data_IF_381816464650
#
_entry.id   IF_381816464650
#
_cell.length_a   1.000
_cell.length_b   1.000
_cell.length_c   1.000
_cell.angle_alpha   90.00
_cell.angle_beta   90.00
_cell.angle_gamma   90.00
#
_symmetry.space_group_name_H-M   'P 1'
#
loop_
_entity.id
_entity.type
_entity.pdbx_description
1 polymer ?
#
# COMPACT_ATOMS: atom_id res chain seq x y z
N UNK A 1 6.77 -3.28 -13.40
CA UNK A 1 6.22 -3.43 -14.56
C UNK A 1 5.32 -2.95 -15.14
N UNK A 2 5.13 -2.53 -16.29
CA UNK A 2 4.39 -2.21 -17.06
C UNK A 2 3.35 -2.57 -18.68
N UNK A 3 2.35 -2.29 -18.83
CA UNK A 3 1.58 -3.40 -19.18
C UNK A 3 0.45 -2.69 -19.82
N UNK A 4 0.03 -2.12 -21.35
CA UNK A 4 -0.44 -2.17 -22.11
C UNK A 4 -0.19 -1.25 -23.32
N UNK A 5 -0.99 -0.70 -23.89
CA UNK A 5 -1.04 0.13 -25.26
C UNK A 5 -1.02 1.63 -24.56
N UNK A 6 0.48 2.66 -24.70
CA UNK A 6 0.87 3.92 -24.64
C UNK A 6 -0.75 4.95 -25.00
N UNK A 7 -1.32 5.72 -24.34
CA UNK A 7 -2.44 6.59 -24.55
C UNK A 7 -3.38 5.84 -24.86
N UNK A 8 -4.00 4.96 -24.81
CA UNK A 8 -5.37 4.22 -25.05
C UNK A 8 -5.48 3.98 -23.50
N UNK A 9 -4.70 2.76 -22.99
CA UNK A 9 -4.61 1.57 -21.60
C UNK A 9 -3.57 1.30 -21.23
N UNK A 10 -3.26 2.04 -20.45
CA UNK A 10 -1.71 1.53 -19.87
C UNK A 10 -2.47 0.67 -18.05
N UNK A 11 -1.52 -0.26 -17.60
CA UNK A 11 -1.30 -0.48 -15.97
C UNK A 11 0.31 -0.48 -15.83
N UNK A 12 0.62 0.55 -14.93
CA UNK A 12 1.44 0.13 -14.71
C UNK A 12 1.75 -0.17 -12.73
N UNK A 13 2.46 -1.18 -12.98
CA UNK A 13 3.15 -1.26 -11.18
C UNK A 13 4.12 -2.03 -11.08
N UNK A 14 4.40 -0.79 -10.11
CA UNK A 14 5.60 -1.22 -9.28
C UNK A 14 5.14 -1.64 -7.95
N UNK A 15 6.39 -2.56 -7.44
CA UNK A 15 6.39 -3.19 -6.64
C UNK A 15 8.04 -3.32 -5.74
N UNK A 16 7.88 -2.20 -4.69
CA UNK A 16 9.33 -2.35 -4.04
C UNK A 16 8.98 -2.99 -2.51
N UNK A 17 8.33 -3.67 -2.31
CA UNK A 17 8.13 -4.48 -1.14
C UNK A 17 9.44 -5.02 -0.85
N UNK A 18 10.98 -4.75 -1.24
CA UNK A 18 12.04 -5.15 -0.75
C UNK A 18 13.28 -4.26 -0.73
N UNK A 19 13.08 -3.49 -1.46
CA UNK A 19 13.86 -2.07 -1.45
C UNK A 19 14.80 -1.72 -0.50
N UNK A 20 15.88 -1.74 -0.49
CA UNK A 20 17.18 -1.78 0.41
C UNK A 20 18.02 -0.42 0.68
N UNK A 21 16.79 0.59 0.18
CA UNK A 21 17.30 2.32 -0.01
C UNK A 21 16.28 2.63 1.63
N UNK A 22 16.84 3.91 2.49
CA UNK A 22 15.98 3.86 3.58
C UNK A 22 14.86 5.21 2.92
N UNK A 23 14.84 5.36 1.84
CA UNK A 23 13.59 6.31 1.25
C UNK A 23 12.31 5.21 0.45
N UNK A 24 12.96 4.31 0.30
CA UNK A 24 11.80 3.74 -0.75
C UNK A 24 11.59 2.12 0.06
N UNK A 25 12.20 1.89 1.25
CA UNK A 25 11.83 0.81 1.79
C UNK A 25 10.46 0.76 2.59
N UNK A 26 9.71 1.76 2.57
CA UNK A 26 8.46 2.11 3.11
C UNK A 26 7.13 2.04 1.74
N UNK A 27 7.43 2.10 0.47
CA UNK A 27 6.49 2.47 -0.64
C UNK A 27 6.91 0.81 -1.31
N UNK A 28 5.98 0.47 -0.63
CA UNK A 28 5.83 -1.58 -1.14
C UNK A 28 4.85 -1.27 -2.35
N UNK A 29 3.99 -1.00 -2.67
CA UNK A 29 3.29 -1.24 -3.87
C UNK A 29 2.70 0.23 -4.91
N UNK A 30 3.00 0.63 -5.52
CA UNK A 30 2.29 1.31 -6.67
C UNK A 30 1.66 0.96 -7.80
N UNK A 31 0.34 1.30 -7.84
CA UNK A 31 -0.10 0.92 -9.06
C UNK A 31 -1.03 1.76 -9.61
N UNK A 32 -1.26 2.22 -11.65
CA UNK A 32 -2.06 3.11 -12.10
C UNK A 32 -2.37 2.45 -13.08
N UNK A 33 -3.56 2.85 -13.32
CA UNK A 33 -4.21 2.45 -14.70
C UNK A 33 -4.61 3.76 -14.92
N UNK A 34 -4.26 3.69 -16.52
CA UNK A 34 -4.02 5.11 -17.50
C UNK A 34 -5.47 4.86 -18.59
N UNK A 35 -6.20 6.00 -18.69
CA UNK A 35 -7.01 5.96 -19.84
C UNK A 35 -7.55 7.25 -20.47
N UNK A 36 -6.37 7.26 -21.83
CA UNK A 36 -6.42 8.75 -22.63
C UNK A 36 -5.77 10.05 -21.48
N UNK A 37 -6.38 10.86 -21.00
CA UNK A 37 -5.95 11.94 -19.53
C UNK A 37 -6.34 11.47 -18.38
N UNK A 38 -6.93 10.68 -18.16
CA UNK A 38 -7.21 10.08 -17.08
C UNK A 38 -6.09 8.85 -16.62
N UNK A 39 -6.06 9.50 -15.33
CA UNK A 39 -5.47 8.16 -14.24
C UNK A 39 -5.80 7.98 -13.28
N UNK A 40 -6.03 6.71 -12.47
CA UNK A 40 -6.15 6.46 -11.32
C UNK A 40 -5.00 5.66 -10.40
N UNK A 41 -3.94 6.30 -9.73
CA UNK A 41 -2.85 5.90 -9.00
C UNK A 41 -3.02 5.43 -7.84
N UNK A 42 -2.76 4.56 -7.27
CA UNK A 42 -2.80 3.94 -5.76
C UNK A 42 -0.98 3.75 -5.28
N UNK A 43 -0.68 4.34 -4.34
CA UNK A 43 0.45 3.98 -3.76
C UNK A 43 0.14 3.78 -2.12
N UNK A 44 0.80 2.33 -1.69
CA UNK A 44 0.93 1.86 -0.42
C UNK A 44 2.12 1.52 0.47
N UNK A 45 2.16 2.33 1.07
CA UNK A 45 3.22 2.05 2.06
C UNK A 45 2.79 0.95 3.91
N UNK A 46 3.46 0.21 3.29
CA UNK A 46 3.04 -1.14 4.58
C UNK A 46 3.58 -0.99 5.49
N UNK A 47 4.88 -0.10 5.46
CA UNK A 47 5.91 -0.04 6.66
C UNK A 47 7.01 -1.45 7.14
N UNK A 48 7.73 -1.61 7.71
CA UNK A 48 8.30 -2.91 7.63
C UNK A 48 8.29 -3.76 9.16
N UNK A 49 7.86 -5.44 8.36
CA UNK A 49 8.05 -6.17 9.70
C UNK A 49 9.12 -6.33 10.04
N UNK A 50 8.98 -6.71 11.78
CA UNK A 50 10.00 -7.19 12.34
C UNK A 50 10.68 -8.50 12.07
N UNK A 51 12.11 -8.66 11.78
CA UNK A 51 13.08 -10.06 11.74
C UNK A 51 13.15 -10.28 13.26
N UNK A 52 13.00 -11.74 13.41
CA UNK A 52 13.33 -12.36 14.41
C UNK A 52 14.88 -12.25 14.24
N UNK A 53 15.04 -13.06 15.39
CA UNK A 53 16.60 -13.88 15.82
C UNK A 53 17.37 -15.14 14.92
N UNK A 54 15.95 -15.61 14.35
CA UNK A 54 16.00 -16.93 13.45
C UNK A 54 15.95 -16.18 12.02
N UNK A 55 16.15 -14.80 11.97
CA UNK A 55 16.33 -14.34 10.32
C UNK A 55 14.92 -14.36 10.06
N UNK A 56 13.60 -14.88 10.58
CA UNK A 56 12.17 -14.85 9.96
C UNK A 56 11.09 -13.88 10.19
N UNK A 57 10.22 -13.79 9.49
CA UNK A 57 9.44 -12.54 9.93
C UNK A 57 8.64 -12.58 11.23
N UNK A 58 8.51 -11.69 12.50
CA UNK A 58 7.79 -12.27 13.53
C UNK A 58 5.90 -11.78 13.28
N UNK A 59 5.15 -13.14 13.87
CA UNK A 59 4.27 -12.62 13.54
C UNK A 59 3.28 -12.68 15.21
N UNK A 60 2.31 -12.36 15.42
CA UNK A 60 1.58 -12.16 16.38
C UNK A 60 -0.12 -12.60 15.93
N UNK A 61 0.01 -13.67 16.80
CA UNK A 61 -2.05 -13.92 16.76
C UNK A 61 -2.99 -12.74 17.34
N UNK A 62 -3.91 -12.68 16.37
CA UNK A 62 -5.07 -11.35 16.98
C UNK A 62 -6.32 -11.98 16.54
N UNK A 63 -7.44 -11.85 17.43
CA UNK A 63 -8.65 -12.24 17.08
C UNK A 63 -9.78 -11.25 16.49
N UNK A 64 -10.55 -11.49 15.09
CA UNK A 64 -11.25 -10.82 15.06
C UNK A 64 -12.38 -10.42 15.62
N UNK A 65 -13.61 -9.94 15.53
CA UNK A 65 -14.94 -9.44 16.17
C UNK A 65 -15.67 -10.77 16.12
N UNK A 66 -15.40 -11.95 15.51
CA UNK A 66 -16.12 -13.64 15.11
C UNK A 66 -15.52 -14.66 15.99
N UNK A 67 -14.26 -14.16 16.92
CA UNK A 67 -13.67 -15.13 17.30
C UNK A 67 -11.95 -15.55 16.33
N UNK A 68 -12.18 -15.82 14.99
CA UNK A 68 -11.10 -16.64 14.39
C UNK A 68 -9.76 -15.62 14.66
N UNK A 69 -9.03 -16.73 14.93
CA UNK A 69 -7.29 -16.25 15.09
C UNK A 69 -6.82 -15.82 13.76
N UNK A 70 -6.48 -15.36 13.21
CA UNK A 70 -4.93 -14.83 11.91
C UNK A 70 -4.03 -14.18 12.65
N UNK A 71 -2.88 -14.62 11.50
CA UNK A 71 -1.86 -13.84 12.02
C UNK A 71 -1.54 -12.90 11.67
N UNK A 72 -0.46 -11.96 12.31
CA UNK A 72 -0.26 -10.52 11.94
C UNK A 72 0.86 -9.83 12.22
N UNK A 73 2.10 -9.52 11.10
CA UNK A 73 3.47 -9.18 11.56
C UNK A 73 3.60 -8.27 12.28
N UNK A 74 4.37 -8.71 13.87
CA UNK A 74 4.86 -7.87 14.50
C UNK A 74 5.76 -6.65 13.74
N UNK A 75 5.34 -5.42 14.34
CA UNK A 75 6.13 -4.24 13.09
C UNK A 75 6.73 -2.77 14.05
N UNK A 76 7.33 -2.77 13.34
CA UNK A 76 8.17 -0.83 14.32
C UNK A 76 6.99 0.14 13.99
N UNK A 77 6.56 0.72 15.16
CA UNK A 77 5.57 1.48 15.62
C UNK A 77 5.96 2.63 14.74
N UNK A 78 7.67 2.95 14.86
CA UNK A 78 7.92 4.36 14.01
C UNK A 78 7.77 4.21 12.21
N UNK A 79 7.40 2.91 11.81
CA UNK A 79 7.23 2.71 10.58
C UNK A 79 6.13 4.02 9.81
N UNK A 80 6.52 4.59 8.78
CA UNK A 80 5.14 5.25 7.95
C UNK A 80 4.59 3.82 7.63
N UNK A 81 2.82 4.46 7.42
CA UNK A 81 1.79 3.31 6.81
C UNK A 81 0.67 4.82 6.68
N UNK A 82 0.45 4.29 5.11
CA UNK A 82 -0.63 4.82 4.74
C UNK A 82 -0.67 4.37 3.10
N UNK A 83 -2.05 4.68 2.81
CA UNK A 83 -2.20 4.46 1.47
C UNK A 83 -3.16 5.54 0.87
N UNK A 84 -2.21 6.57 -0.59
CA UNK A 84 -2.89 7.05 -1.58
C UNK A 84 -3.57 6.26 -2.49
N UNK A 85 -4.52 7.27 -3.02
CA UNK A 85 -5.32 6.76 -3.82
C UNK A 85 -5.90 8.24 -4.50
N UNK A 86 -5.33 8.46 -5.75
CA UNK A 86 -5.34 9.70 -6.72
C UNK A 86 -6.50 9.41 -8.04
N UNK A 87 -7.04 10.55 -8.36
CA UNK A 87 -8.06 10.25 -9.76
C UNK A 87 -6.31 11.51 -10.48
N UNK A 88 -5.68 11.56 -11.63
CA UNK A 88 -5.49 12.47 -12.09
C UNK A 88 -5.87 12.38 -13.70
N UNK A 89 -5.79 13.84 -13.98
CA UNK A 89 -6.91 14.43 -14.89
C UNK A 89 -5.97 15.61 -15.26
N UNK A 90 -5.01 14.95 -16.55
CA UNK A 90 -3.91 15.83 -17.42
C UNK A 90 -2.89 16.39 -16.08
N UNK A 91 -2.87 17.35 -15.54
CA UNK A 91 -1.79 18.00 -14.63
C UNK A 91 -2.05 17.96 -13.25
N UNK A 92 -3.47 17.69 -12.79
CA UNK A 92 -4.11 18.12 -12.07
C UNK A 92 -4.02 16.63 -11.45
N UNK A 93 -4.23 16.51 -10.08
CA UNK A 93 -4.17 14.83 -8.94
C UNK A 93 -4.78 15.85 -8.10
N UNK A 94 -5.82 15.06 -7.74
CA UNK A 94 -6.90 15.14 -6.43
C UNK A 94 -6.83 13.51 -5.77
N UNK A 95 -6.53 13.75 -4.64
CA UNK A 95 -6.10 11.95 -4.21
C UNK A 95 -6.71 12.41 -2.11
N UNK A 96 -6.86 11.58 -1.75
CA UNK A 96 -6.98 10.81 -0.60
C UNK A 96 -5.72 10.24 0.13
N UNK A 97 -5.31 10.58 1.09
CA UNK A 97 -4.17 9.95 2.03
C UNK A 97 -4.76 9.06 3.54
N UNK A 98 -5.00 7.80 3.23
CA UNK A 98 -5.57 7.04 4.53
C UNK A 98 -4.80 5.55 4.52
N UNK A 99 -4.77 5.59 6.08
CA UNK A 99 -4.35 3.73 6.36
C UNK A 99 -5.36 3.03 6.05
N UNK A 100 -6.77 3.55 5.83
CA UNK A 100 -8.27 2.26 5.54
C UNK A 100 -7.67 2.34 4.10
N UNK A 101 -6.97 2.77 3.06
CA UNK A 101 -6.79 2.63 1.75
C UNK A 101 -6.04 1.41 1.79
N UNK A 102 -4.84 1.40 2.66
CA UNK A 102 -3.45 0.65 2.65
C UNK A 102 -4.11 -0.15 3.45
N UNK A 103 -4.73 -0.58 4.31
CA UNK A 103 -5.52 -1.25 5.04
C UNK A 103 -6.40 -2.61 4.07
N UNK A 104 -7.18 -1.93 3.35
CA UNK A 104 -8.13 -2.46 2.37
C UNK A 104 -7.49 -2.86 1.15
N UNK A 105 -6.61 -2.49 0.75
CA UNK A 105 -6.19 -3.01 -0.69
C UNK A 105 -4.95 -4.00 -0.65
N UNK A 106 -4.76 -3.77 0.90
CA UNK A 106 -3.27 -4.85 1.18
C UNK A 106 -3.81 -6.04 1.84
N UNK A 107 -4.56 -5.81 2.88
CA UNK A 107 -5.03 -6.95 3.89
C UNK A 107 -6.08 -7.79 2.78
N UNK A 108 -6.56 -7.20 1.78
CA UNK A 108 -7.40 -8.25 0.92
C UNK A 108 -6.44 -8.59 -0.05
N UNK A 109 -5.32 -8.20 -0.83
CA UNK A 109 -4.33 -9.24 -0.78
C UNK A 109 -4.04 -10.47 -0.09
N UNK A 110 -3.66 -10.02 0.69
CA UNK A 110 -3.64 -11.15 2.10
C UNK A 110 -4.10 -12.20 2.01
N UNK A 111 -5.60 -11.87 2.43
CA UNK A 111 -6.86 -12.82 2.33
C UNK A 111 -6.76 -13.81 1.19
N UNK A 112 -6.31 -12.86 0.06
CA UNK A 112 -6.20 -13.98 -1.10
C UNK A 112 -4.82 -15.13 -1.42
N UNK A 113 -4.17 -14.32 -0.74
CA UNK A 113 -2.88 -15.18 -0.41
C UNK A 113 -2.24 -16.10 0.71
N UNK A 114 -3.37 -15.99 1.84
CA UNK A 114 -3.02 -16.58 3.02
C UNK A 114 -1.50 -16.00 3.83
N UNK A 115 -1.59 -15.07 3.60
CA UNK A 115 -0.40 -14.67 3.98
C UNK A 115 -0.42 -13.58 5.32
N UNK A 116 0.37 -13.62 6.32
CA UNK A 116 -0.01 -12.57 7.38
C UNK A 116 -0.48 -11.08 7.38
N UNK A 117 -1.16 -10.62 7.83
CA UNK A 117 -1.71 -9.17 7.80
C UNK A 117 -0.69 -8.32 8.44
N UNK A 118 -1.26 -6.98 8.35
CA UNK A 118 -0.44 -5.87 8.94
C UNK A 118 -1.43 -5.28 9.63
N UNK A 119 -0.61 -4.51 11.15
CA UNK A 119 -1.61 -4.02 11.44
C UNK A 119 -2.32 -2.43 11.39
N UNK A 120 -3.55 -2.33 11.27
CA UNK A 120 -4.52 -1.36 11.73
C UNK A 120 -3.58 -0.29 12.31
N UNK A 121 -3.31 1.03 11.93
CA UNK A 121 -2.82 2.16 12.62
C UNK A 121 -3.92 3.01 12.01
N UNK A 122 -4.21 3.66 13.58
CA UNK A 122 -5.09 5.23 13.50
C UNK A 122 -4.19 6.50 12.82
N UNK A 123 -4.75 6.16 11.35
CA UNK A 123 -4.43 7.43 10.82
C UNK A 123 -5.34 8.47 10.29
N UNK A 124 -5.23 9.83 10.58
CA UNK A 124 -6.75 11.07 9.95
C UNK A 124 -6.15 11.40 8.08
N UNK A 125 -7.29 10.65 7.50
CA UNK A 125 -7.52 10.65 6.40
C UNK A 125 -7.06 12.22 5.82
N UNK A 126 -5.80 12.07 5.07
CA UNK A 126 -5.65 13.84 4.28
C UNK A 126 -5.96 13.64 2.75
N UNK A 127 -7.02 14.44 2.50
CA UNK A 127 -6.84 14.91 0.80
C UNK A 127 -6.30 15.77 0.86
N UNK A 128 -5.78 15.49 -0.72
CA UNK A 128 -4.50 16.41 -1.07
C UNK A 128 -4.95 16.89 -2.72
N UNK A 129 -4.71 17.80 -2.84
CA UNK A 129 -4.98 18.42 -4.59
C UNK A 129 -3.09 19.06 -4.98
N UNK A 130 -3.10 18.29 -5.85
CA UNK A 130 -2.16 18.93 -6.73
C UNK A 130 -1.92 19.21 -8.20
N UNK A 131 -0.96 19.97 -8.49
CA UNK A 131 -1.21 20.99 -9.55
C UNK A 131 0.11 21.23 -10.01
N UNK A 132 0.42 20.31 -11.14
CA UNK A 132 1.84 20.11 -11.98
C UNK A 132 2.42 18.59 -12.11
N UNK A 133 3.77 18.52 -12.61
CA UNK A 133 4.47 17.36 -13.38
C UNK A 133 4.93 16.39 -12.03
#
# INVERSE_FOLDING_TARGET
KKYGIPGLLAVEHYNDAWGNDVSDKYNTATSKIIVGPFSLENVIFTGEPRIGQDGKYETTKKTDLFGNEYDVYVEDENSPRHGVLALRIGPLRIGIDSEQIRAAIQNGYHTILGDPYFQYKPYIPRWFFQFGW
#
